data_IF_540825620643
#
_entry.id   IF_540825620643
#
_cell.length_a   1.000
_cell.length_b   1.000
_cell.length_c   1.000
_cell.angle_alpha   90.00
_cell.angle_beta   90.00
_cell.angle_gamma   90.00
#
_symmetry.space_group_name_H-M   'P 1'
#
loop_
_entity.id
_entity.type
_entity.pdbx_description
1 polymer ?
#
# COMPACT_ATOMS: atom_id res chain seq x y z
N UNK A 1 6.93 -1.53 -16.41
CA UNK A 1 7.21 -1.35 -15.73
C UNK A 1 6.06 -2.39 -15.04
N UNK A 2 7.03 -3.42 -13.88
CA UNK A 2 6.54 -4.15 -12.70
C UNK A 2 5.32 -3.53 -11.66
N UNK A 3 3.85 -3.63 -11.73
CA UNK A 3 3.28 -3.26 -10.51
C UNK A 3 3.57 -3.46 -9.19
N UNK A 4 3.19 -3.05 -8.17
CA UNK A 4 3.83 -3.29 -6.81
C UNK A 4 2.46 -2.92 -5.50
N UNK A 5 3.06 -3.32 -4.91
CA UNK A 5 1.91 -2.85 -3.58
C UNK A 5 1.77 -1.89 -3.04
N UNK A 6 2.87 -0.60 -3.42
CA UNK A 6 2.86 0.69 -3.23
C UNK A 6 1.79 1.52 -4.74
N UNK A 7 2.44 1.14 -6.32
CA UNK A 7 1.26 1.64 -6.97
C UNK A 7 -0.05 1.11 -6.97
N UNK A 8 -0.35 -0.08 -6.34
CA UNK A 8 -1.57 -0.33 -5.97
C UNK A 8 -2.08 0.60 -4.80
N UNK A 9 -1.61 0.82 -3.67
CA UNK A 9 -2.52 1.87 -2.60
C UNK A 9 -2.48 3.29 -2.87
N UNK A 10 -1.70 3.25 -4.30
CA UNK A 10 -1.58 5.02 -4.44
C UNK A 10 -2.70 4.99 -5.47
N UNK A 11 -3.25 4.23 -6.26
CA UNK A 11 -4.25 4.32 -7.26
C UNK A 11 -5.60 4.51 -6.18
N UNK A 12 -5.56 4.03 -5.35
CA UNK A 12 -6.71 3.87 -4.21
C UNK A 12 -6.91 4.92 -4.28
N UNK A 13 -5.63 5.94 -3.33
CA UNK A 13 -5.81 6.77 -2.45
C UNK A 13 -5.39 7.93 -3.56
N UNK A 14 -5.09 7.78 -4.54
CA UNK A 14 -4.93 9.38 -5.43
C UNK A 14 -4.47 9.19 -7.14
N UNK A 15 -5.04 8.79 -7.60
CA UNK A 15 -4.73 8.54 -9.11
C UNK A 15 -3.19 9.14 -9.67
N UNK A 16 -3.44 10.56 -9.51
CA UNK A 16 -2.38 11.40 -9.70
C UNK A 16 -0.97 11.16 -9.12
N UNK A 17 -0.79 10.48 -7.92
CA UNK A 17 0.52 10.36 -6.79
C UNK A 17 0.47 8.54 -7.68
N UNK A 18 -0.38 7.78 -7.74
CA UNK A 18 0.06 6.67 -8.52
C UNK A 18 0.53 7.19 -9.90
N UNK A 19 0.19 7.84 -10.67
CA UNK A 19 1.27 7.99 -12.45
C UNK A 19 2.43 8.89 -11.70
N UNK A 20 2.57 9.72 -11.07
CA UNK A 20 3.48 10.31 -10.48
C UNK A 20 4.74 9.77 -9.94
N UNK A 21 4.22 8.80 -9.01
CA UNK A 21 4.94 7.62 -8.44
C UNK A 21 6.09 6.91 -9.52
N UNK A 22 4.69 6.30 -10.42
CA UNK A 22 5.26 5.21 -11.45
C UNK A 22 6.33 5.84 -12.28
N UNK A 23 6.18 6.82 -12.94
CA UNK A 23 7.04 7.80 -13.47
C UNK A 23 8.43 8.60 -12.94
N UNK A 24 8.52 7.99 -11.99
CA UNK A 24 9.98 8.37 -11.07
C UNK A 24 9.83 9.22 -10.35
N UNK A 25 9.11 9.85 -9.88
CA UNK A 25 9.16 10.91 -8.85
C UNK A 25 8.90 10.80 -7.49
N UNK A 26 9.88 10.28 -7.20
CA UNK A 26 9.51 9.23 -5.64
C UNK A 26 9.89 10.88 -4.64
N UNK A 27 8.58 11.51 -4.78
CA UNK A 27 8.82 12.64 -3.24
C UNK A 27 8.38 12.33 -2.14
N UNK A 28 8.04 10.91 -2.14
CA UNK A 28 7.41 10.35 -0.93
C UNK A 28 8.66 10.38 0.42
N UNK A 29 10.05 9.60 -0.33
CA UNK A 29 11.00 9.89 0.64
C UNK A 29 11.10 11.09 1.63
N UNK A 30 11.07 12.53 1.20
CA UNK A 30 11.15 13.77 2.06
C UNK A 30 10.02 14.19 3.17
N UNK A 31 8.63 13.58 2.83
CA UNK A 31 7.98 13.63 4.34
C UNK A 31 8.00 13.06 5.24
N UNK A 32 7.59 13.57 6.37
CA UNK A 32 7.67 13.64 7.88
C UNK A 32 6.13 12.16 7.82
N UNK A 33 5.51 12.21 7.26
CA UNK A 33 4.42 10.77 7.85
C UNK A 33 5.05 9.83 7.01
N UNK A 34 5.89 10.06 6.03
CA UNK A 34 6.29 8.24 5.61
C UNK A 34 7.36 8.03 6.45
N UNK A 35 8.16 8.99 6.89
CA UNK A 35 9.08 8.74 7.95
C UNK A 35 8.82 8.42 8.78
N UNK A 36 8.09 8.68 9.57
CA UNK A 36 6.83 7.57 10.81
C UNK A 36 6.30 6.70 10.50
N UNK A 37 5.69 6.90 9.18
CA UNK A 37 5.30 5.39 9.09
C UNK A 37 6.66 4.08 8.46
N UNK A 38 7.71 4.43 8.22
CA UNK A 38 8.63 4.02 8.44
C UNK A 38 9.08 3.24 9.58
N UNK A 39 9.44 4.45 10.18
CA UNK A 39 9.60 3.80 11.61
C UNK A 39 9.01 3.14 13.33
N UNK A 40 7.77 3.15 12.21
CA UNK A 40 6.86 1.76 13.20
C UNK A 40 6.88 0.79 12.22
N UNK A 41 6.95 0.59 11.01
CA UNK A 41 7.68 -0.65 10.72
C UNK A 41 8.90 -1.17 11.31
N UNK A 42 9.98 -0.63 11.30
CA UNK A 42 11.43 -0.89 11.62
C UNK A 42 11.48 -1.52 13.43
N UNK A 43 10.24 -0.50 14.19
CA UNK A 43 9.95 -0.62 15.56
C UNK A 43 9.30 -1.94 15.68
N UNK A 44 8.37 -2.49 14.48
CA UNK A 44 7.64 -3.66 14.64
C UNK A 44 8.39 -4.57 14.22
N UNK A 45 9.34 -4.48 13.12
CA UNK A 45 10.10 -5.42 12.51
C UNK A 45 11.61 -5.81 13.22
N UNK A 46 11.75 -5.42 14.10
CA UNK A 46 12.92 -5.15 15.57
C UNK A 46 12.29 -6.54 16.47
N UNK A 47 11.13 -6.47 16.71
CA UNK A 47 10.88 -7.73 17.75
C UNK A 47 11.02 -8.97 16.96
N UNK A 48 11.92 -10.06 17.25
CA UNK A 48 12.59 -11.41 16.59
C UNK A 48 11.73 -12.13 15.58
N UNK A 49 10.19 -12.02 15.84
CA UNK A 49 9.29 -12.77 14.29
C UNK A 49 9.09 -11.87 13.82
N UNK A 50 9.43 -10.86 13.93
CA UNK A 50 8.57 -9.54 12.66
C UNK A 50 9.51 -8.90 11.92
N UNK A 51 10.58 -9.49 11.28
CA UNK A 51 11.76 -9.29 10.30
C UNK A 51 10.53 -8.70 8.50
N UNK A 52 10.87 -7.92 8.32
CA UNK A 52 10.48 -7.71 6.77
C UNK A 52 10.83 -8.32 5.54
N UNK A 53 9.36 -8.98 5.20
CA UNK A 53 9.76 -10.12 3.96
C UNK A 53 10.09 -9.73 2.58
N UNK A 54 11.37 -9.75 1.98
CA UNK A 54 11.14 -9.33 0.23
C UNK A 54 10.66 -10.33 -0.45
N UNK A 55 9.80 -10.11 -1.16
CA UNK A 55 9.30 -11.65 -1.86
C UNK A 55 8.66 -11.19 -3.27
N UNK A 56 9.65 -10.98 -4.25
CA UNK A 56 10.10 -10.63 -5.56
C UNK A 56 9.78 -8.98 -5.47
N UNK A 57 8.41 -8.30 -5.80
CA UNK A 57 8.35 -6.87 -6.00
C UNK A 57 6.86 -6.49 -4.81
N UNK A 58 7.33 -7.60 -3.83
CA UNK A 58 6.83 -7.05 -2.73
C UNK A 58 7.38 -7.06 -1.19
N UNK A 59 7.09 -6.48 -0.38
CA UNK A 59 7.74 -6.38 1.12
C UNK A 59 6.50 -6.64 1.96
N UNK A 60 6.70 -7.15 3.00
CA UNK A 60 5.64 -7.74 3.69
C UNK A 60 6.30 -7.25 5.04
N UNK A 61 5.24 -6.87 6.16
CA UNK A 61 6.00 -6.73 7.77
C UNK A 61 5.82 -7.64 8.41
N UNK A 62 4.80 -8.87 8.11
CA UNK A 62 4.76 -10.39 8.86
C UNK A 62 4.21 -11.43 8.09
N UNK A 63 4.99 -12.73 8.23
CA UNK A 63 3.99 -13.58 7.85
C UNK A 63 4.33 -14.73 8.43
N UNK A 64 2.91 -15.25 9.07
CA UNK A 64 2.82 -16.75 10.33
C UNK A 64 2.22 -17.64 9.03
N UNK A 65 1.90 -18.32 9.58
CA UNK A 65 1.51 -20.03 9.15
C UNK A 65 -0.13 -19.72 8.36
N UNK A 66 -0.84 -18.53 9.04
CA UNK A 66 -2.21 -18.23 8.42
C UNK A 66 -1.99 -17.31 8.02
N UNK A 67 -1.54 -15.81 8.51
CA UNK A 67 -1.94 -14.20 8.25
C UNK A 67 -0.21 -14.11 7.36
N UNK A 68 -0.72 -13.30 6.26
CA UNK A 68 0.12 -12.01 6.04
C UNK A 68 -0.51 -10.59 6.41
N UNK A 69 0.37 -10.33 7.57
CA UNK A 69 0.38 -8.71 8.25
C UNK A 69 0.91 -7.56 7.48
N UNK A 70 -0.29 -6.68 7.02
CA UNK A 70 0.07 -4.93 7.02
C UNK A 70 -0.01 -4.28 8.04
N UNK A 71 1.06 -3.66 8.63
CA UNK A 71 0.85 -2.27 9.52
C UNK A 71 1.00 -1.52 8.74
N UNK A 72 -0.42 -0.67 9.20
CA UNK A 72 -0.27 0.77 8.82
C UNK A 72 -0.77 2.23 10.02
N UNK A 73 -0.04 3.27 10.18
CA UNK A 73 0.24 4.21 11.30
C UNK A 73 -1.52 4.70 11.17
N UNK A 74 -2.56 4.44 10.66
CA UNK A 74 -3.89 4.95 10.67
C UNK A 74 -4.84 4.04 9.96
N UNK A 75 -6.48 4.20 10.20
CA UNK A 75 -7.18 3.67 9.39
C UNK A 75 -7.86 4.61 8.04
N UNK A 76 -6.71 5.50 7.99
CA UNK A 76 -7.77 6.91 7.28
C UNK A 76 -8.21 6.47 5.51
N UNK A 77 -7.28 5.22 5.15
CA UNK A 77 -7.56 5.16 3.97
C UNK A 77 -7.58 3.06 3.50
N UNK A 78 -8.38 2.76 4.81
CA UNK A 78 -8.68 1.70 4.95
C UNK A 78 -8.91 0.51 3.45
N UNK A 79 -9.27 1.65 2.52
CA UNK A 79 -9.72 0.91 1.22
C UNK A 79 -8.00 0.64 0.52
N UNK A 80 -7.44 1.54 0.24
CA UNK A 80 -6.01 1.53 -0.74
C UNK A 80 -5.01 0.52 0.35
N UNK A 81 -5.56 0.51 1.69
CA UNK A 81 -4.46 -0.80 2.76
C UNK A 81 -5.02 -1.73 2.03
N UNK A 82 -6.32 -2.23 2.33
CA UNK A 82 -6.86 -3.10 1.63
C UNK A 82 -6.65 -3.95 0.37
N UNK A 83 -6.59 -3.07 -0.70
CA UNK A 83 -6.17 -3.97 -2.18
C UNK A 83 -4.65 -3.71 -2.36
N UNK A 84 -3.56 -2.94 -1.20
CA UNK A 84 -2.51 -3.24 -1.66
C UNK A 84 -2.19 -4.33 -1.14
N UNK A 85 -3.01 -4.85 0.40
CA UNK A 85 -3.05 -6.41 1.14
C UNK A 85 -3.22 -7.60 0.12
N UNK A 86 -4.02 -7.51 -0.67
CA UNK A 86 -4.87 -8.68 -1.36
C UNK A 86 -4.20 -8.42 -2.29
N UNK A 87 -3.30 -7.48 -3.35
CA UNK A 87 -2.29 -7.26 -4.10
C UNK A 87 -1.39 -8.69 -3.37
N UNK A 88 -0.49 -8.26 -2.14
CA UNK A 88 -0.05 -9.48 -1.97
C UNK A 88 0.31 -10.70 -1.81
N UNK A 89 -1.36 -11.07 -1.35
CA UNK A 89 -2.10 -12.25 -1.38
C UNK A 89 -1.56 -13.01 -2.50
N UNK A 90 -2.32 -12.33 -3.77
CA UNK A 90 -1.92 -12.85 -5.03
C UNK A 90 -0.89 -13.14 -5.41
N UNK A 91 0.07 -12.47 -5.16
CA UNK A 91 1.71 -12.48 -5.09
C UNK A 91 2.24 -14.05 -4.56
N UNK A 92 1.88 -13.79 -3.39
CA UNK A 92 2.14 -14.87 -2.34
C UNK A 92 0.96 -16.07 -3.23
N UNK A 93 -0.04 -16.59 -3.49
CA UNK A 93 -0.64 -17.17 -4.05
C UNK A 93 0.12 -17.98 -5.24
N UNK A 94 0.45 -16.69 -6.37
CA UNK A 94 1.36 -17.32 -6.92
C UNK A 94 2.97 -17.74 -7.21
N UNK A 95 3.22 -18.40 -5.97
CA UNK A 95 4.33 -19.01 -5.02
C UNK A 95 3.98 -20.00 -4.36
N UNK A 96 2.71 -20.45 -4.07
CA UNK A 96 1.72 -21.60 -3.85
C UNK A 96 1.90 -21.24 -2.30
N UNK A 97 1.82 -19.99 -2.02
CA UNK A 97 1.59 -19.84 -0.39
C UNK A 97 0.61 -19.01 -0.29
N UNK A 98 -0.39 -19.60 -0.06
CA UNK A 98 -1.77 -19.24 0.55
C UNK A 98 -2.07 -18.86 1.86
N UNK A 99 -2.50 -17.17 1.86
CA UNK A 99 -2.69 -17.01 3.49
C UNK A 99 -3.88 -16.02 3.18
N UNK A 100 -4.20 -15.59 4.63
CA UNK A 100 -5.06 -14.22 4.90
C UNK A 100 -4.61 -13.33 5.26
N UNK A 101 -4.97 -12.42 4.57
CA UNK A 101 -4.91 -11.08 5.01
C UNK A 101 -5.20 -10.17 6.32
N UNK A 102 -4.41 -9.88 7.20
CA UNK A 102 -4.15 -9.02 8.46
C UNK A 102 -3.86 -7.26 8.23
N UNK A 103 -4.61 -6.88 8.29
CA UNK A 103 -4.20 -5.37 8.56
C UNK A 103 -4.12 -4.42 10.09
N UNK A 104 -3.19 -4.47 10.18
CA UNK A 104 -2.85 -3.68 11.57
C UNK A 104 -2.88 -2.32 11.57
N UNK A 105 -4.00 -1.22 12.27
CA UNK A 105 -4.02 -0.11 12.31
C UNK A 105 -3.64 0.79 13.48
N UNK A 106 -2.30 1.17 13.49
CA UNK A 106 -1.21 1.91 15.04
C UNK A 106 -1.97 3.41 15.29
N UNK A 107 -2.77 3.73 15.81
CA UNK A 107 -3.14 4.70 16.15
C UNK A 107 -2.06 5.23 17.44
N UNK A 108 -1.62 6.83 17.02
CA UNK A 108 -0.56 7.49 18.12
C UNK A 108 -0.96 7.55 19.49
N UNK A 109 -2.46 7.98 19.51
CA UNK A 109 -3.42 7.96 20.74
C UNK A 109 -4.16 7.16 21.58
N UNK A 110 -4.44 5.93 20.85
CA UNK A 110 -4.71 4.52 21.45
C UNK A 110 -4.30 3.61 21.42
N UNK A 111 -4.59 2.92 22.99
CA UNK A 111 -3.63 1.64 23.44
C UNK A 111 -4.08 0.45 22.64
N UNK A 112 -4.93 0.39 21.80
CA UNK A 112 -5.75 -0.49 20.98
C UNK A 112 -5.41 0.01 19.89
N UNK A 113 -4.81 -1.03 18.94
CA UNK A 113 -4.75 -1.69 17.71
C UNK A 113 -5.88 -1.74 16.77
N UNK A 114 -6.01 -1.32 15.56
CA UNK A 114 -7.57 -2.05 15.09
C UNK A 114 -7.14 -2.59 14.24
N UNK A 115 -7.54 -3.68 13.66
CA UNK A 115 -7.17 -5.18 13.23
C UNK A 115 -8.73 -5.37 12.32
N UNK A 116 -7.81 -5.55 10.90
CA UNK A 116 -9.03 -5.74 9.96
C UNK A 116 -8.25 -7.46 8.82
N UNK A 117 -9.12 -8.29 8.86
CA UNK A 117 -8.99 -9.63 8.42
C UNK A 117 -9.72 -9.50 6.40
N UNK A 118 -9.07 -9.92 5.77
CA UNK A 118 -9.72 -9.85 4.59
C UNK A 118 -8.83 -11.10 3.51
N UNK A 119 -9.48 -11.82 2.86
CA UNK A 119 -9.43 -13.25 2.29
C UNK A 119 -9.57 -12.86 0.73
N UNK A 120 -8.64 -13.40 -0.14
CA UNK A 120 -8.65 -13.68 -1.59
C UNK A 120 -9.51 -14.35 -2.02
N UNK A 121 -10.74 -14.17 -2.39
CA UNK A 121 -11.59 -14.84 -2.75
C UNK A 121 -11.08 -14.70 -4.38
N UNK A 122 -11.99 -15.80 -5.11
CA UNK A 122 -11.67 -15.75 -6.80
C UNK A 122 -12.60 -14.54 -7.54
N UNK A 123 -13.53 -13.94 -6.65
CA UNK A 123 -14.37 -13.02 -7.42
C UNK A 123 -13.39 -11.58 -6.63
N UNK A 124 -12.65 -11.58 -5.41
CA UNK A 124 -11.99 -10.27 -5.55
C UNK A 124 -10.37 -10.73 -6.17
N UNK A 125 -10.25 -11.42 -6.61
CA UNK A 125 -8.94 -11.93 -7.63
C UNK A 125 -9.12 -11.64 -8.92
N UNK A 126 -10.54 -11.43 -9.62
CA UNK A 126 -11.09 -11.18 -10.44
C UNK A 126 -10.92 -9.67 -10.88
N UNK A 127 -11.64 -9.08 -9.32
CA UNK A 127 -11.80 -7.89 -9.37
C UNK A 127 -10.40 -6.73 -9.26
N UNK A 128 -9.76 -7.88 -8.56
CA UNK A 128 -8.22 -7.08 -8.45
C UNK A 128 -7.33 -6.79 -9.87
N UNK A 129 -7.84 -8.13 -10.55
CA UNK A 129 -6.64 -7.84 -11.77
C UNK A 129 -7.59 -6.92 -12.50
N UNK A 130 -8.27 -6.95 -12.88
CA UNK A 130 -9.54 -5.45 -13.54
C UNK A 130 -8.27 -4.05 -13.11
N UNK A 131 -7.62 -3.90 -11.80
CA UNK A 131 -7.36 -2.64 -11.19
C UNK A 131 -5.85 -2.50 -11.79
N UNK A 132 -5.18 -3.89 -11.72
CA UNK A 132 -4.07 -3.91 -12.32
C UNK A 132 -3.94 -3.46 -13.46
N UNK A 133 -4.73 -3.71 -14.34
CA UNK A 133 -5.03 -3.65 -15.44
C UNK A 133 -5.12 -2.04 -16.15
N UNK A 134 -5.74 -1.62 -14.79
CA UNK A 134 -6.39 0.35 -14.86
C UNK A 134 -4.96 0.53 -14.69
N UNK A 135 -4.37 0.26 -13.42
CA UNK A 135 -2.89 0.66 -13.41
C UNK A 135 -2.22 0.91 -13.95
N UNK A 136 -1.95 -0.23 -15.01
CA UNK A 136 -1.22 -0.19 -16.11
C UNK A 136 -1.91 1.04 -17.30
N UNK A 137 -2.77 0.43 -17.78
CA UNK A 137 -3.57 1.93 -18.64
C UNK A 137 -3.12 3.18 -17.74
N UNK A 138 -3.31 3.60 -16.50
CA UNK A 138 -2.73 4.92 -16.19
C UNK A 138 -1.61 5.15 -16.30
N UNK A 139 -0.78 4.55 -15.63
CA UNK A 139 0.78 4.59 -15.70
C UNK A 139 1.25 4.82 -17.09
N UNK A 140 0.48 4.33 -18.44
CA UNK A 140 1.12 4.49 -19.64
C UNK A 140 0.30 5.16 -20.63
N UNK A 141 -0.58 6.38 -19.41
CA UNK A 141 -1.13 7.32 -20.30
C UNK A 141 -0.03 8.66 -20.53
N UNK A 142 -0.21 9.40 -21.53
CA UNK A 142 0.97 10.39 -22.00
C UNK A 142 0.14 11.46 -20.62
N UNK A 143 -1.04 11.81 -20.48
CA UNK A 143 -1.93 12.90 -19.54
C UNK A 143 -1.72 12.37 -18.61
N UNK A 144 -1.20 13.14 -17.49
CA UNK A 144 -1.35 13.13 -15.73
C UNK A 144 -2.83 13.70 -15.50
N UNK A 145 -3.43 12.43 -14.78
CA UNK A 145 -4.52 12.57 -13.93
C UNK A 145 -4.83 14.22 -13.05
N UNK A 146 -5.99 14.62 -13.40
CA UNK A 146 -6.34 15.81 -12.79
C UNK A 146 -5.61 15.68 -11.20
N UNK A 147 -5.26 16.89 -10.39
CA UNK A 147 -5.28 17.15 -9.07
C UNK A 147 -6.52 16.81 -8.13
N UNK A 148 -6.44 15.86 -7.39
CA UNK A 148 -7.38 14.84 -6.07
C UNK A 148 -8.34 16.42 -5.26
N UNK A 149 -7.32 17.40 -5.11
CA UNK A 149 -8.12 18.91 -4.46
C UNK A 149 -8.98 18.82 -3.44
N UNK A 150 -7.90 17.44 -2.32
CA UNK A 150 -8.87 17.08 -1.40
C UNK A 150 -7.86 17.56 -0.20
N UNK A 151 -8.72 17.63 1.48
CA UNK A 151 -7.81 18.09 2.74
C UNK A 151 -6.61 17.22 2.78
N UNK A 152 -6.52 16.13 2.19
CA UNK A 152 -5.12 15.15 2.84
C UNK A 152 -4.38 15.48 1.53
N UNK A 153 -4.66 16.04 0.63
CA UNK A 153 -3.60 16.42 -0.38
C UNK A 153 -2.78 17.60 0.21
N UNK A 154 -3.02 18.41 1.19
CA UNK A 154 -2.30 19.09 2.25
C UNK A 154 -1.02 18.59 2.97
N UNK A 155 -1.22 17.41 3.36
CA UNK A 155 0.00 16.11 3.63
C UNK A 155 0.20 15.04 2.75
N UNK A 156 0.40 15.04 1.47
CA UNK A 156 0.32 14.60 0.62
C UNK A 156 2.29 15.23 0.35
N UNK A 157 3.19 14.07 -0.28
CA UNK A 157 4.44 14.44 -0.36
C UNK A 157 4.42 15.06 -1.98
N UNK A 158 3.54 14.53 -2.76
CA UNK A 158 3.55 15.18 -3.79
C UNK A 158 2.84 17.16 -3.92
N UNK A 159 2.59 17.51 -3.09
CA UNK A 159 1.60 18.91 -2.50
C UNK A 159 2.03 20.01 -3.50
N UNK A 160 3.64 20.30 -3.02
CA UNK A 160 4.06 21.21 -4.13
C UNK A 160 4.02 21.13 -5.66
N UNK A 161 4.87 20.00 -5.63
CA UNK A 161 4.26 19.34 -7.02
C UNK A 161 3.08 19.57 -7.80
N UNK A 162 1.78 19.62 -7.02
CA UNK A 162 0.46 19.36 -7.38
C UNK A 162 -0.22 20.67 -7.70
N UNK A 163 0.32 21.75 -6.73
CA UNK A 163 -0.26 22.67 -6.53
C UNK A 163 0.92 24.26 -6.83
N UNK A 164 1.90 24.31 -7.14
CA UNK A 164 2.79 25.33 -7.36
C UNK A 164 2.65 25.73 -9.00
#
# INVERSE_FOLDING_TARGET
MKINGTLVNYYFHCKRQCYLCANRLNLEDNSELVKIGRAIHEQKSSDADNAEIAIENIKVDKITKEYLTEVKKSDADINASKWQLLFYLKVLKSKGIIRKGKLECVEKKKSDNKIYYFELTDEIEKELETYIDDIEKLISNETIPDVLNKPKCKKCAYYEYCYI
#
